data_IF_331545112819
#
_entry.id   IF_331545112819
#
_cell.length_a   1.000
_cell.length_b   1.000
_cell.length_c   1.000
_cell.angle_alpha   90.00
_cell.angle_beta   90.00
_cell.angle_gamma   90.00
#
_symmetry.space_group_name_H-M   'P 1'
#
loop_
_entity.id
_entity.type
_entity.pdbx_description
1 polymer ?
#
# COMPACT_ATOMS: atom_id res chain seq x y z
N UNK A 1 2.61 0.12 18.17
CA UNK A 1 1.94 1.40 19.06
C UNK A 1 1.00 1.95 18.19
N UNK A 2 0.00 2.87 18.87
CA UNK A 2 -0.89 3.69 18.02
C UNK A 2 -0.61 4.52 17.60
N UNK A 3 -0.24 4.69 15.95
CA UNK A 3 0.11 5.67 15.56
C UNK A 3 -0.52 7.41 15.33
N UNK A 4 -1.86 7.39 16.28
CA UNK A 4 -2.46 8.80 16.95
C UNK A 4 -1.26 9.42 18.10
N UNK A 5 -0.85 8.59 18.77
CA UNK A 5 0.07 9.03 20.01
C UNK A 5 1.14 9.76 19.66
N UNK A 6 1.83 9.58 17.99
CA UNK A 6 3.05 10.00 17.65
C UNK A 6 3.01 11.21 17.11
N UNK A 7 3.68 12.18 17.27
CA UNK A 7 3.34 13.55 16.23
C UNK A 7 3.62 13.64 14.90
N UNK A 8 2.86 14.03 14.08
CA UNK A 8 3.15 14.51 12.52
C UNK A 8 4.00 14.45 12.18
N UNK A 9 5.02 15.61 12.71
CA UNK A 9 6.20 15.85 12.28
C UNK A 9 7.13 14.85 12.36
N UNK A 10 7.27 14.01 13.39
CA UNK A 10 8.41 12.69 13.45
C UNK A 10 7.82 11.65 12.60
N UNK A 11 6.01 11.37 12.41
CA UNK A 11 6.14 10.26 11.47
C UNK A 11 6.19 10.73 10.18
N UNK A 12 5.58 11.86 9.31
CA UNK A 12 6.82 12.18 8.13
C UNK A 12 7.86 12.55 7.78
N UNK A 13 8.37 13.17 9.02
CA UNK A 13 10.24 12.57 8.73
C UNK A 13 10.44 11.47 9.00
N UNK A 14 10.40 10.00 9.69
CA UNK A 14 10.23 9.30 9.35
C UNK A 14 10.61 8.46 7.91
N UNK A 15 8.78 8.95 7.20
CA UNK A 15 8.78 8.67 6.18
C UNK A 15 9.62 9.13 4.89
N UNK A 16 9.83 10.36 4.51
CA UNK A 16 11.06 11.11 4.10
C UNK A 16 12.12 11.37 4.25
N UNK A 17 12.84 10.28 5.35
CA UNK A 17 13.87 9.19 5.74
C UNK A 17 14.08 8.47 5.21
N UNK A 18 12.93 7.68 5.12
CA UNK A 18 13.06 6.23 4.42
C UNK A 18 12.88 6.17 2.52
N UNK A 19 12.41 7.25 2.33
CA UNK A 19 12.00 7.81 1.20
C UNK A 19 13.38 8.66 0.22
N UNK A 20 14.25 9.11 1.09
CA UNK A 20 15.46 9.18 0.67
C UNK A 20 16.67 8.36 0.97
N UNK A 21 16.05 7.47 1.87
CA UNK A 21 17.46 6.66 1.35
C UNK A 21 17.14 5.28 0.27
N UNK A 22 15.94 5.70 0.08
CA UNK A 22 15.33 4.54 -1.10
C UNK A 22 15.81 4.84 -2.38
N UNK A 23 15.15 6.85 -2.54
CA UNK A 23 15.97 6.98 -3.61
C UNK A 23 17.05 7.11 -4.16
N UNK A 24 17.90 7.18 -3.17
CA UNK A 24 19.77 7.44 -3.13
C UNK A 24 20.18 5.67 -3.66
N UNK A 25 19.70 4.70 -3.37
CA UNK A 25 19.61 3.01 -3.37
C UNK A 25 19.18 3.08 -4.68
N UNK A 26 17.88 3.55 -5.12
CA UNK A 26 17.15 4.12 -6.67
C UNK A 26 18.66 4.58 -7.94
N UNK A 27 18.96 5.66 -7.30
CA UNK A 27 19.69 6.25 -8.02
C UNK A 27 21.39 5.80 -8.28
N UNK A 28 22.01 4.42 -7.45
CA UNK A 28 22.87 3.89 -7.28
C UNK A 28 22.61 2.35 -8.60
N UNK A 29 21.43 2.12 -7.85
CA UNK A 29 21.16 0.91 -9.33
C UNK A 29 20.71 1.75 -10.41
N UNK A 30 20.49 2.44 -10.83
CA UNK A 30 19.89 3.09 -11.69
C UNK A 30 21.28 3.16 -12.72
N UNK A 31 22.30 4.01 -11.96
CA UNK A 31 23.21 4.29 -12.88
C UNK A 31 24.41 2.88 -13.65
N UNK A 32 23.90 1.79 -12.75
CA UNK A 32 24.46 0.71 -13.26
C UNK A 32 23.57 -0.69 -14.11
N UNK A 33 22.25 -0.28 -14.25
CA UNK A 33 20.86 -1.24 -14.53
C UNK A 33 20.45 -0.56 -15.05
N UNK A 34 19.99 0.47 -15.50
CA UNK A 34 19.09 1.39 -16.11
C UNK A 34 18.32 0.98 -16.81
N UNK A 35 18.64 0.10 -18.12
CA UNK A 35 17.70 -0.59 -19.06
C UNK A 35 17.01 -1.91 -18.46
N UNK A 36 17.66 -2.40 -17.30
CA UNK A 36 16.69 -3.50 -16.85
C UNK A 36 15.67 -3.15 -16.01
N UNK A 37 15.71 -1.97 -15.34
CA UNK A 37 14.77 -0.85 -14.45
C UNK A 37 13.55 0.36 -15.33
N UNK A 38 14.01 0.54 -16.86
CA UNK A 38 13.11 1.16 -17.63
C UNK A 38 11.94 0.25 -17.64
N UNK A 39 11.83 -1.05 -18.33
CA UNK A 39 10.34 -1.49 -18.30
C UNK A 39 9.37 -1.13 -16.69
N UNK A 40 9.96 -1.74 -15.74
CA UNK A 40 9.31 -1.17 -14.29
C UNK A 40 9.03 0.10 -14.43
N UNK A 41 10.12 0.98 -14.53
CA UNK A 41 10.17 2.70 -14.53
C UNK A 41 8.32 3.22 -15.72
N UNK A 42 8.63 2.61 -16.48
CA UNK A 42 7.68 2.51 -17.63
C UNK A 42 6.16 2.52 -17.25
N UNK A 43 6.12 1.23 -16.32
CA UNK A 43 4.72 0.48 -15.49
C UNK A 43 4.26 1.58 -14.65
N UNK A 44 5.11 2.02 -14.09
CA UNK A 44 4.60 3.14 -12.81
C UNK A 44 4.48 4.60 -13.63
N UNK A 45 5.10 5.23 -14.21
CA UNK A 45 4.83 6.28 -14.51
C UNK A 45 4.44 6.84 -16.07
N UNK A 46 4.59 5.50 -16.98
CA UNK A 46 3.69 5.75 -17.96
C UNK A 46 2.49 5.58 -18.40
N UNK A 47 1.58 5.15 -17.74
CA UNK A 47 -0.35 5.33 -17.77
C UNK A 47 -0.42 6.92 -17.01
N UNK A 48 -0.90 7.64 -17.97
CA UNK A 48 -1.53 8.87 -17.48
C UNK A 48 -2.88 8.39 -16.40
N UNK A 49 -3.04 9.24 -15.51
CA UNK A 49 -3.77 9.32 -14.44
C UNK A 49 -5.10 9.26 -15.07
N UNK A 50 -5.76 8.46 -14.96
CA UNK A 50 -7.33 8.46 -15.27
C UNK A 50 -7.79 7.78 -13.89
N UNK A 51 -7.65 8.61 -12.51
CA UNK A 51 -8.02 8.77 -11.55
C UNK A 51 -9.67 8.01 -11.31
N UNK A 52 -10.34 8.95 -12.17
CA UNK A 52 -11.97 8.69 -12.13
C UNK A 52 -12.40 7.39 -12.50
N UNK A 53 -11.70 6.82 -13.76
CA UNK A 53 -11.94 5.29 -14.44
C UNK A 53 -11.22 4.53 -13.24
N UNK A 54 -10.18 4.55 -13.13
CA UNK A 54 -9.13 3.65 -11.74
C UNK A 54 -10.26 3.04 -10.45
N UNK A 55 -10.82 4.69 -10.11
CA UNK A 55 -11.27 4.68 -8.44
C UNK A 55 -12.47 3.92 -8.40
N UNK A 56 -13.35 4.34 -9.89
CA UNK A 56 -14.25 3.76 -10.53
C UNK A 56 -14.44 1.73 -10.43
N UNK A 57 -13.46 1.50 -11.08
CA UNK A 57 -12.76 0.32 -11.38
C UNK A 57 -12.52 -0.82 -10.07
N UNK A 58 -12.22 0.34 -9.15
CA UNK A 58 -11.96 -0.61 -7.67
C UNK A 58 -13.24 -0.15 -6.66
N UNK A 59 -14.21 0.02 -7.07
CA UNK A 59 -15.30 0.47 -6.45
C UNK A 59 -15.92 -0.59 -5.16
N UNK A 60 -15.73 -2.12 -5.38
CA UNK A 60 -15.83 -2.98 -3.92
C UNK A 60 -14.22 -3.08 -2.93
N UNK A 61 -12.99 -2.25 -3.54
CA UNK A 61 -12.38 -1.86 -2.65
C UNK A 61 -12.83 -0.79 -1.19
N UNK A 62 -13.77 0.38 -1.76
CA UNK A 62 -14.39 0.74 -1.04
C UNK A 62 -15.46 0.62 -0.24
N UNK A 63 -16.40 -0.20 -1.20
CA UNK A 63 -17.62 -0.97 -0.51
C UNK A 63 -16.48 -1.89 0.44
N UNK A 64 -15.71 -2.64 0.68
CA UNK A 64 -14.80 -3.39 1.57
C UNK A 64 -14.54 -2.50 2.45
N UNK A 65 -14.21 -1.26 2.13
CA UNK A 65 -13.44 -0.23 3.49
C UNK A 65 -14.63 0.67 4.37
N UNK A 66 -15.78 0.28 3.80
CA UNK A 66 -17.10 0.63 4.21
C UNK A 66 -17.18 -0.58 5.36
N UNK A 67 -17.67 -1.33 4.62
CA UNK A 67 -18.21 -2.85 5.69
C UNK A 67 -17.28 -3.24 6.77
N UNK A 68 -15.79 -2.91 6.80
CA UNK A 68 -14.90 -2.80 7.97
C UNK A 68 -14.81 -2.25 8.55
N UNK A 69 -15.11 -0.74 7.94
CA UNK A 69 -15.42 0.59 9.48
C UNK A 69 -16.57 0.08 9.86
N UNK A 70 -17.72 -0.23 9.63
CA UNK A 70 -18.87 -0.57 10.22
C UNK A 70 -18.93 -1.84 11.27
N UNK A 71 -17.97 -2.79 10.61
CA UNK A 71 -17.62 -4.17 11.64
C UNK A 71 -16.96 -3.35 12.75
N UNK A 72 -15.70 -2.79 12.85
CA UNK A 72 -14.88 -1.89 14.03
C UNK A 72 -15.66 -0.92 14.82
N UNK A 73 -16.62 -0.41 14.19
CA UNK A 73 -17.46 0.75 14.81
C UNK A 73 -18.55 -0.42 15.86
N UNK A 74 -19.03 -1.25 14.81
CA UNK A 74 -19.59 -1.92 16.33
C UNK A 74 -18.82 -3.23 17.23
N UNK A 75 -17.61 -3.37 16.70
CA UNK A 75 -16.77 -4.68 17.71
C UNK A 75 -15.84 -3.69 18.48
N UNK A 76 -15.75 -2.73 18.60
CA UNK A 76 -14.61 -1.68 19.18
C UNK A 76 -15.27 -2.03 20.69
N UNK A 77 -13.47 -1.83 21.57
CA UNK A 77 -13.90 -1.51 23.05
C UNK A 77 -13.82 -0.10 23.36
N UNK A 78 -13.57 -0.12 24.28
CA UNK A 78 -13.60 1.60 25.40
C UNK A 78 -12.57 2.21 24.26
N UNK A 79 -13.30 3.50 23.79
CA UNK A 79 -12.01 4.01 22.77
C UNK A 79 -11.36 5.03 23.85
N UNK A 80 -10.12 5.03 23.59
CA UNK A 80 -8.66 5.35 24.22
C UNK A 80 -8.47 7.04 23.81
N UNK A 81 -9.61 7.91 22.19
CA UNK A 81 -9.10 8.71 21.93
C UNK A 81 -10.71 9.76 21.87
N UNK A 82 -10.69 10.76 21.91
CA UNK A 82 -11.73 11.98 21.20
C UNK A 82 -11.75 11.73 19.93
N UNK A 83 -13.46 12.00 19.74
CA UNK A 83 -13.72 11.87 17.91
C UNK A 83 -13.07 12.63 17.59
N UNK A 84 -12.91 14.05 17.38
CA UNK A 84 -11.76 14.74 16.55
C UNK A 84 -10.68 14.83 16.86
N UNK A 85 -9.57 14.18 17.64
CA UNK A 85 -8.35 13.81 17.43
C UNK A 85 -8.29 12.30 16.48
N UNK A 86 -9.06 11.56 16.74
CA UNK A 86 -9.08 10.55 16.01
C UNK A 86 -9.50 10.91 14.11
N UNK A 87 -10.40 12.08 14.14
CA UNK A 87 -10.45 12.46 12.71
C UNK A 87 -9.41 13.05 12.49
N UNK A 88 -9.03 14.21 13.11
CA UNK A 88 -8.16 14.63 12.42
C UNK A 88 -6.87 14.33 12.41
N UNK A 89 -6.04 13.48 13.25
CA UNK A 89 -4.92 12.76 13.45
C UNK A 89 -5.00 11.71 12.31
N UNK A 90 -6.13 10.90 12.38
CA UNK A 90 -6.65 9.58 11.06
C UNK A 90 -6.16 10.25 9.44
N UNK A 91 -7.06 11.50 9.67
CA UNK A 91 -6.91 12.01 7.91
C UNK A 91 -5.90 12.41 7.54
N UNK A 92 -5.22 13.25 8.46
CA UNK A 92 -3.68 13.50 7.99
C UNK A 92 -2.78 12.06 8.16
N UNK A 93 -3.12 10.93 8.96
CA UNK A 93 -2.45 10.16 8.82
C UNK A 93 -2.63 9.21 6.92
N UNK A 94 -3.82 9.00 6.81
CA UNK A 94 -4.64 8.36 5.35
C UNK A 94 -3.92 9.30 4.62
N UNK A 95 -3.81 10.38 4.58
CA UNK A 95 -2.92 11.55 2.90
C UNK A 95 -1.68 10.95 3.34
N UNK A 96 -0.64 11.05 4.67
CA UNK A 96 0.66 10.96 4.24
C UNK A 96 1.11 9.37 4.17
N UNK A 97 0.06 8.28 4.59
CA UNK A 97 0.15 7.23 3.83
C UNK A 97 0.09 6.82 2.74
N UNK A 98 -0.83 7.32 2.39
CA UNK A 98 -1.44 7.38 0.93
C UNK A 98 -0.27 7.63 -0.21
N UNK A 99 0.21 8.98 0.04
CA UNK A 99 1.45 9.15 -0.48
C UNK A 99 3.02 8.66 -0.92
N UNK A 100 3.65 8.56 0.89
CA UNK A 100 4.83 8.02 1.17
C UNK A 100 4.64 6.61 0.32
N UNK A 101 4.01 5.75 1.04
CA UNK A 101 3.66 4.41 1.37
C UNK A 101 3.90 3.66 -0.87
N UNK A 102 2.64 4.73 -1.07
CA UNK A 102 2.30 4.63 -2.68
C UNK A 102 3.94 5.03 -3.71
N UNK A 103 4.47 6.15 -2.82
CA UNK A 103 6.04 6.52 -3.47
C UNK A 103 7.00 5.25 -3.46
N UNK A 104 7.17 4.84 -1.85
CA UNK A 104 8.14 3.75 -1.50
C UNK A 104 7.74 2.47 -2.20
N UNK A 105 6.14 1.71 -2.09
CA UNK A 105 6.25 0.35 -2.53
C UNK A 105 5.73 0.35 -3.67
N UNK A 106 5.50 1.21 -5.09
CA UNK A 106 4.35 1.32 -6.18
C UNK A 106 5.99 1.61 -7.00
N UNK A 107 5.93 2.51 -6.71
CA UNK A 107 7.53 2.93 -7.20
C UNK A 107 9.17 2.68 -6.83
N UNK A 108 9.53 2.90 -5.84
CA UNK A 108 11.39 2.64 -5.25
C UNK A 108 11.07 1.47 -5.45
N UNK A 109 10.76 0.87 -4.42
CA UNK A 109 10.91 -0.92 -3.71
C UNK A 109 10.87 -1.29 -5.20
N UNK A 110 9.44 -1.18 -6.05
CA UNK A 110 8.95 -2.31 -6.82
C UNK A 110 10.37 -2.23 -7.95
N UNK A 111 10.86 -0.81 -8.28
CA UNK A 111 11.90 -0.99 -9.72
C UNK A 111 13.09 -1.10 -9.62
N UNK A 112 13.42 -1.03 -8.11
CA UNK A 112 14.86 -1.61 -7.38
C UNK A 112 14.85 -2.88 -7.54
N UNK A 113 13.66 -3.39 -6.74
CA UNK A 113 13.63 -5.24 -6.96
C UNK A 113 14.21 -5.56 -7.98
N UNK A 114 13.55 -4.98 -9.24
CA UNK A 114 14.25 -6.10 -10.68
C UNK A 114 15.54 -6.29 -10.75
N UNK A 115 16.24 -4.92 -10.95
CA UNK A 115 17.78 -5.47 -10.67
C UNK A 115 18.33 -6.74 -9.37
N UNK A 116 17.51 -6.22 -8.26
CA UNK A 116 18.08 -7.04 -6.74
C UNK A 116 17.50 -8.82 -6.91
N UNK A 117 16.49 -9.13 -7.69
CA UNK A 117 16.39 -10.32 -8.07
C UNK A 117 16.55 -11.12 -9.33
N UNK A 118 17.23 -9.95 -10.42
CA UNK A 118 17.97 -10.11 -11.39
C UNK A 118 19.55 -10.99 -11.22
N UNK A 119 19.96 -10.37 -9.95
CA UNK A 119 21.47 -10.50 -9.31
C UNK A 119 20.91 -11.74 -8.74
N UNK A 120 20.60 -11.90 -7.65
CA UNK A 120 19.88 -12.76 -6.80
C UNK A 120 19.11 -14.18 -7.79
N UNK A 121 18.71 -14.05 -8.45
CA UNK A 121 18.69 -15.33 -9.59
C UNK A 121 20.04 -15.89 -10.36
N UNK A 122 20.44 -14.65 -10.72
CA UNK A 122 22.14 -15.40 -11.31
C UNK A 122 22.88 -15.83 -10.23
N UNK A 123 23.00 -15.59 -8.87
CA UNK A 123 23.42 -16.28 -7.78
C UNK A 123 23.42 -17.11 -7.63
N UNK A 124 21.72 -17.69 -7.57
CA UNK A 124 21.33 -19.22 -7.45
C UNK A 124 21.25 -19.75 -8.21
N UNK A 125 21.87 -19.23 -9.16
CA UNK A 125 21.50 -20.55 -11.07
C UNK A 125 19.87 -20.69 -11.46
N UNK A 126 19.51 -19.37 -11.34
CA UNK A 126 17.79 -20.17 -11.74
C UNK A 126 16.86 -20.39 -11.10
N UNK A 127 17.29 -20.77 -9.62
CA UNK A 127 16.04 -21.03 -8.23
C UNK A 127 15.32 -19.81 -7.96
N UNK A 128 15.13 -18.65 -7.79
CA UNK A 128 14.84 -17.40 -7.54
C UNK A 128 13.53 -17.78 -8.76
N UNK A 129 14.09 -17.54 -10.25
CA UNK A 129 13.12 -17.71 -10.84
C UNK A 129 11.75 -18.79 -11.01
N UNK A 130 13.03 -20.07 -11.05
CA UNK A 130 11.60 -21.54 -11.01
C UNK A 130 10.94 -21.13 -9.32
N UNK A 131 11.14 -20.78 -8.50
CA UNK A 131 10.18 -20.64 -7.13
C UNK A 131 8.77 -19.62 -7.68
N UNK A 132 9.61 -18.42 -8.09
CA UNK A 132 8.33 -17.22 -8.58
C UNK A 132 7.44 -18.34 -9.42
N UNK A 133 7.73 -18.60 -10.78
CA UNK A 133 7.22 -19.05 -11.81
C UNK A 133 6.51 -20.18 -11.63
N UNK A 134 6.41 -21.32 -10.82
CA UNK A 134 6.31 -22.27 -10.03
C UNK A 134 5.26 -22.05 -9.41
N UNK A 135 5.66 -21.40 -8.24
CA UNK A 135 4.50 -21.48 -6.72
C UNK A 135 4.16 -20.09 -6.91
N UNK A 136 4.87 -19.31 -6.23
CA UNK A 136 4.44 -18.14 -6.20
C UNK A 136 3.68 -17.24 -7.32
N UNK A 137 3.94 -17.14 -8.20
CA UNK A 137 2.93 -16.47 -9.16
C UNK A 137 1.61 -17.52 -9.23
N UNK A 138 1.54 -18.53 -10.09
CA UNK A 138 0.38 -19.44 -9.73
C UNK A 138 -0.63 -19.15 -8.75
N UNK A 139 -0.12 -19.02 -7.26
CA UNK A 139 -0.81 -19.20 -6.19
C UNK A 139 -1.11 -17.47 -5.70
N UNK A 140 -0.19 -16.68 -6.48
CA UNK A 140 -1.10 -15.14 -6.48
C UNK A 140 -1.95 -15.16 -7.71
N UNK A 141 -1.86 -15.38 -8.48
CA UNK A 141 -3.03 -15.50 -9.43
C UNK A 141 -4.23 -15.74 -9.01
N UNK A 142 -4.32 -16.95 -8.78
CA UNK A 142 -5.11 -17.88 -8.04
C UNK A 142 -6.28 -16.97 -6.72
N UNK A 143 -5.22 -16.39 -6.17
CA UNK A 143 -5.52 -15.48 -4.68
C UNK A 143 -5.81 -14.20 -4.83
N UNK A 144 -5.49 -13.77 -6.32
CA UNK A 144 -6.40 -12.53 -6.77
C UNK A 144 -7.16 -12.93 -8.00
N UNK A 145 -8.14 -14.35 -7.86
CA UNK A 145 -9.10 -14.66 -8.35
C UNK A 145 -9.26 -14.41 -9.96
N UNK A 146 -7.36 -14.46 -10.39
CA UNK A 146 -7.17 -14.30 -12.08
C UNK A 146 -7.58 -12.39 -12.50
N UNK A 147 -7.20 -11.55 -11.32
CA UNK A 147 -7.75 -10.33 -11.68
C UNK A 147 -6.52 -9.62 -12.39
N UNK A 148 -5.04 -10.00 -11.88
CA UNK A 148 -4.05 -9.44 -11.83
C UNK A 148 -3.17 -10.69 -12.55
N UNK A 149 -4.08 -10.91 -14.00
CA UNK A 149 -3.25 -12.40 -14.72
C UNK A 149 -2.31 -11.68 -15.79
N UNK A 150 -2.64 -10.53 -15.91
CA UNK A 150 -2.11 -9.52 -17.04
C UNK A 150 -0.46 -9.05 -16.54
N UNK A 151 -0.32 -8.69 -15.01
CA UNK A 151 0.69 -8.04 -14.13
C UNK A 151 1.04 -9.71 -13.83
N UNK A 152 0.55 -10.72 -13.50
CA UNK A 152 1.36 -12.00 -13.22
C UNK A 152 1.69 -12.92 -14.24
N UNK A 153 1.23 -13.60 -14.79
CA UNK A 153 1.29 -14.79 -15.50
C UNK A 153 1.63 -14.26 -17.24
N UNK A 154 0.91 -13.72 -17.42
CA UNK A 154 0.59 -12.75 -18.84
C UNK A 154 1.65 -11.12 -18.60
N UNK A 155 2.95 -11.04 -17.32
CA UNK A 155 3.30 -10.20 -17.53
C UNK A 155 4.91 -10.73 -18.86
N UNK A 156 5.42 -9.49 -19.21
CA UNK A 156 6.40 -9.51 -20.37
C UNK A 156 7.89 -10.19 -19.75
N UNK A 157 7.79 -10.03 -18.18
CA UNK A 157 8.84 -10.66 -17.88
C UNK A 157 8.53 -11.15 -16.26
N UNK A 158 9.09 -12.12 -16.25
CA UNK A 158 8.49 -12.97 -14.57
C UNK A 158 9.00 -12.00 -13.79
N UNK A 159 10.47 -11.01 -13.48
CA UNK A 159 10.74 -10.31 -13.25
C UNK A 159 9.88 -9.46 -12.37
N UNK A 160 9.40 -8.74 -13.13
CA UNK A 160 8.31 -7.49 -12.77
C UNK A 160 7.03 -8.37 -12.01
N UNK A 161 6.66 -9.57 -12.56
CA UNK A 161 5.33 -10.26 -11.48
C UNK A 161 6.04 -10.54 -10.06
N UNK A 162 7.61 -11.13 -10.19
CA UNK A 162 8.24 -11.52 -8.92
C UNK A 162 8.41 -10.25 -8.25
N UNK A 163 8.63 -9.22 -8.88
CA UNK A 163 9.13 -7.95 -7.80
C UNK A 163 7.83 -7.47 -7.59
N UNK A 164 6.45 -7.28 -7.93
CA UNK A 164 5.36 -6.75 -7.51
C UNK A 164 5.08 -7.80 -6.01
N UNK A 165 5.07 -8.95 -6.38
CA UNK A 165 4.79 -10.09 -5.10
C UNK A 165 6.31 -9.94 -3.91
N UNK A 166 7.28 -9.86 -4.53
CA UNK A 166 8.06 -9.38 -3.29
C UNK A 166 8.01 -8.36 -2.35
N UNK A 167 6.92 -7.45 -3.15
CA UNK A 167 7.25 -5.57 -2.38
C UNK A 167 5.69 -5.67 -1.85
N UNK A 168 4.75 -6.23 -2.37
CA UNK A 168 3.67 -6.68 -1.98
C UNK A 168 3.57 -7.42 -0.29
N UNK A 169 4.24 -8.49 -0.48
CA UNK A 169 4.99 -9.42 0.72
C UNK A 169 5.48 -8.58 1.60
N UNK A 170 6.56 -7.71 1.36
CA UNK A 170 6.66 -6.65 2.47
C UNK A 170 5.77 -6.07 2.96
N UNK A 171 5.42 -5.52 2.19
CA UNK A 171 3.59 -4.19 2.55
C UNK A 171 2.90 -4.70 3.35
N UNK A 172 2.62 -6.36 3.40
CA UNK A 172 1.76 -7.07 4.07
C UNK A 172 2.91 -7.39 5.46
N UNK A 173 4.01 -7.40 5.53
CA UNK A 173 4.21 -8.06 6.85
C UNK A 173 4.52 -6.83 7.17
N UNK A 174 4.49 -5.59 7.07
CA UNK A 174 4.52 -4.50 8.07
C UNK A 174 3.22 -3.98 8.76
N UNK A 175 2.08 -4.91 8.05
CA UNK A 175 0.82 -4.77 8.21
C UNK A 175 0.49 -5.63 9.36
N UNK A 176 1.51 -6.61 9.65
CA UNK A 176 1.33 -7.85 10.67
C UNK A 176 0.71 -7.20 12.03
N UNK A 177 0.76 -5.92 12.28
CA UNK A 177 1.01 -5.67 13.68
C UNK A 177 -1.01 -5.70 14.14
N UNK A 178 -1.20 -5.68 13.04
CA UNK A 178 -3.06 -5.47 12.66
C UNK A 178 -3.55 -6.88 12.76
N UNK A 179 -3.13 -7.98 13.27
CA UNK A 179 -3.79 -9.16 13.36
C UNK A 179 -3.21 -10.34 11.97
N UNK A 180 -3.58 -11.31 11.99
CA UNK A 180 -4.20 -11.81 10.94
C UNK A 180 -5.17 -11.50 10.11
N UNK A 181 -6.18 -10.54 10.15
CA UNK A 181 -7.17 -9.95 9.79
C UNK A 181 -6.52 -9.03 8.65
N UNK A 182 -5.12 -8.25 9.47
CA UNK A 182 -5.04 -6.94 8.33
C UNK A 182 -3.67 -7.71 8.17
N UNK A 183 -3.28 -8.70 8.38
CA UNK A 183 -2.01 -9.48 8.01
C UNK A 183 -2.32 -9.82 6.30
N UNK A 184 -4.18 -10.37 6.02
CA UNK A 184 -4.90 -11.18 5.25
C UNK A 184 -5.26 -10.09 3.94
N UNK A 185 -5.88 -8.77 4.84
CA UNK A 185 -6.24 -7.62 3.98
C UNK A 185 -5.36 -6.48 3.46
N UNK A 186 -4.30 -6.24 3.77
CA UNK A 186 -2.83 -5.49 3.10
C UNK A 186 -2.32 -6.29 1.97
N UNK A 187 -2.57 -7.70 2.15
CA UNK A 187 -2.03 -8.66 0.90
C UNK A 187 -2.53 -7.97 -0.48
N UNK A 188 -4.28 -8.26 0.08
CA UNK A 188 -5.34 -8.10 -1.06
C UNK A 188 -5.27 -6.47 -1.76
N UNK A 189 -5.57 -5.54 -0.22
CA UNK A 189 -4.82 -4.27 -0.84
C UNK A 189 -4.31 -3.69 -1.80
N UNK A 190 -3.10 -4.31 -0.94
CA UNK A 190 -1.82 -3.69 -1.81
C UNK A 190 -1.76 -4.62 -3.17
N UNK A 191 -1.91 -5.81 -3.63
CA UNK A 191 -2.44 -6.34 -4.61
C UNK A 191 -3.44 -4.74 -5.88
N UNK A 192 -4.39 -4.73 -5.40
CA UNK A 192 -4.92 -3.95 -6.08
C UNK A 192 -4.27 -2.35 -5.89
N UNK A 193 -3.79 -1.72 -5.00
CA UNK A 193 -2.89 -0.26 -5.36
C UNK A 193 -1.38 -0.77 -6.63
N UNK A 194 -0.84 -2.02 -6.79
CA UNK A 194 -0.31 -2.35 -8.30
C UNK A 194 -1.35 -2.29 -9.38
N UNK A 195 -2.31 -2.98 -9.51
CA UNK A 195 -3.53 -2.90 -10.24
C UNK A 195 -3.71 -1.55 -10.95
N UNK A 196 -3.96 -0.26 -9.97
CA UNK A 196 -3.84 0.55 -10.23
C UNK A 196 -3.04 1.26 -10.78
N UNK A 197 -1.55 1.31 -10.30
CA UNK A 197 -0.63 2.11 -10.39
C UNK A 197 -0.30 1.50 -12.18
N UNK A 198 -0.29 0.33 -12.63
CA UNK A 198 0.19 -0.19 -13.48
C UNK A 198 -1.39 0.08 -15.13
N UNK A 199 -3.00 0.55 -14.44
CA UNK A 199 -3.31 0.42 -15.39
C UNK A 199 -3.78 2.02 -15.70
N UNK A 200 -3.79 2.49 -14.35
CA UNK A 200 -4.32 3.92 -14.25
C UNK A 200 -3.46 5.15 -13.75
N UNK A 201 -2.03 4.34 -13.57
CA UNK A 201 -0.67 5.05 -12.76
C UNK A 201 -0.89 5.26 -11.25
N UNK A 202 0.65 6.12 -10.81
CA UNK A 202 0.78 6.10 -9.20
C UNK A 202 -0.33 6.92 -8.41
N UNK A 203 -0.82 8.44 -9.42
CA UNK A 203 -1.03 8.90 -8.88
C UNK A 203 -2.62 8.24 -8.31
N UNK A 204 -3.63 7.85 -8.95
CA UNK A 204 -4.34 6.96 -8.81
C UNK A 204 -4.64 6.14 -7.45
N UNK A 205 -3.16 5.64 -7.70
CA UNK A 205 -3.22 4.40 -6.44
C UNK A 205 -3.03 5.19 -4.84
N UNK A 206 -2.12 6.52 -5.06
CA UNK A 206 -2.42 7.14 -3.87
C UNK A 206 -3.34 8.20 -3.24
N UNK A 207 -4.46 8.29 -4.55
CA UNK A 207 -5.65 8.57 -4.04
C UNK A 207 -6.59 7.93 -3.46
N UNK A 208 -6.86 6.16 -4.22
CA UNK A 208 -7.17 5.47 -3.66
C UNK A 208 -7.09 5.33 -2.57
N UNK A 209 -5.99 5.04 -2.23
CA UNK A 209 -5.50 4.20 -0.75
C UNK A 209 -5.73 5.66 0.37
N UNK A 210 -5.49 6.44 0.01
CA UNK A 210 -6.21 8.01 1.04
C UNK A 210 -7.27 7.74 1.50
N UNK A 211 -8.25 7.55 0.54
CA UNK A 211 -9.78 7.73 0.46
C UNK A 211 -10.06 6.04 1.14
N UNK A 212 -9.23 4.65 1.15
CA UNK A 212 -9.66 3.53 1.54
C UNK A 212 -9.21 4.21 3.28
N UNK A 213 -8.23 4.55 3.30
CA UNK A 213 -7.60 4.69 4.61
C UNK A 213 -8.45 5.78 5.78
N UNK A 214 -9.45 6.59 4.72
CA UNK A 214 -9.89 7.80 5.27
C UNK A 214 -11.43 7.32 5.79
N UNK A 215 -11.96 6.00 4.73
CA UNK A 215 -13.16 5.56 5.13
C UNK A 215 -13.43 4.37 6.79
N UNK A 216 -12.22 4.41 6.60
CA UNK A 216 -11.77 3.36 8.16
C UNK A 216 -11.80 4.07 9.13
N UNK A 217 -10.68 5.54 9.26
CA UNK A 217 -10.54 6.48 10.08
C UNK A 217 -12.04 7.18 10.63
N UNK A 218 -12.94 7.28 9.55
CA UNK A 218 -14.40 7.92 9.74
C UNK A 218 -15.31 6.97 10.50
N UNK A 219 -15.38 5.27 10.07
CA UNK A 219 -15.92 4.63 10.83
C UNK A 219 -15.25 4.24 12.36
N UNK A 220 -14.21 4.63 12.76
CA UNK A 220 -13.09 4.81 14.19
C UNK A 220 -13.49 5.58 14.64
N UNK A 221 -13.56 6.85 13.80
CA UNK A 221 -14.37 7.68 14.37
C UNK A 221 -15.94 8.45 15.01
N UNK A 222 -16.96 7.53 14.45
CA UNK A 222 -18.19 7.24 14.91
C UNK A 222 -18.00 6.15 15.53
N UNK A 223 -17.43 5.52 15.55
CA UNK A 223 -17.09 4.24 17.18
C UNK A 223 -16.55 5.33 18.21
N UNK A 224 -16.09 5.97 17.81
CA UNK A 224 -15.67 7.18 19.34
C UNK A 224 -16.71 8.03 19.87
N UNK A 225 -17.47 8.17 18.80
CA UNK A 225 -18.85 8.99 19.15
C UNK A 225 -19.61 8.66 19.86
N UNK A 226 -19.80 7.51 19.63
CA UNK A 226 -20.80 6.79 20.33
C UNK A 226 -20.52 6.19 21.72
N UNK A 227 -19.56 6.12 21.97
CA UNK A 227 -18.36 5.75 23.50
C UNK A 227 -18.71 7.27 24.06
N UNK A 228 -18.25 8.43 23.25
CA UNK A 228 -18.16 9.81 24.24
C UNK A 228 -18.46 10.39 23.60
N UNK A 229 -19.88 10.73 23.91
CA UNK A 229 -21.02 11.34 23.41
C UNK A 229 -21.28 13.09 24.17
N UNK A 230 -20.01 13.21 24.99
CA UNK A 230 -20.14 14.10 25.90
C UNK A 230 -18.59 15.13 25.49
N UNK A 231 -18.01 14.81 24.94
CA UNK A 231 -16.39 14.87 24.02
C UNK A 231 -16.64 15.50 23.03
N UNK A 232 -17.74 15.91 22.80
CA UNK A 232 -17.74 16.37 20.73
C UNK A 232 -17.42 17.92 21.02
N UNK A 233 -17.07 18.41 22.07
CA UNK A 233 -16.09 19.13 21.67
C UNK A 233 -14.36 19.34 21.78
N UNK A 234 -13.72 19.93 20.62
CA UNK A 234 -12.22 19.85 20.63
C UNK A 234 -12.07 20.67 22.18
N UNK A 235 -11.66 19.97 22.92
CA UNK A 235 -11.16 20.23 24.70
C UNK A 235 -10.30 21.70 24.15
N UNK A 236 -10.73 22.94 24.96
CA UNK A 236 -10.37 24.37 24.74
C UNK A 236 -8.48 24.27 25.04
N UNK A 237 -8.40 25.36 23.86
CA UNK A 237 -7.16 26.11 24.04
C UNK A 237 -6.01 25.50 25.31
N UNK A 238 -5.16 24.97 25.41
CA UNK A 238 -4.08 25.32 26.07
C UNK A 238 -2.86 25.86 25.19
#
# INVERSE_FOLDING_TARGET
MDPIHIPPSVITYGFARVTASAMAVFGLLWLVTDERMRPALDRVLGAGPDVAGGLLQVWPLFAWAVAAALVAALAAGPAEHPPGTVLRRGMWLSLNAGFFEEVLFRWLFFVSAVPILTALNWITAGLIRRLYETLLIPLANVATLGLMEAHLTAAPSWVLAAALLTVNGRFRNLHAYLGVFGWINSWYIGMVMFYLTFGYGLVTAMIAHAVYDAVIILGATVAAWRRHPHLTHPYPRY
#
